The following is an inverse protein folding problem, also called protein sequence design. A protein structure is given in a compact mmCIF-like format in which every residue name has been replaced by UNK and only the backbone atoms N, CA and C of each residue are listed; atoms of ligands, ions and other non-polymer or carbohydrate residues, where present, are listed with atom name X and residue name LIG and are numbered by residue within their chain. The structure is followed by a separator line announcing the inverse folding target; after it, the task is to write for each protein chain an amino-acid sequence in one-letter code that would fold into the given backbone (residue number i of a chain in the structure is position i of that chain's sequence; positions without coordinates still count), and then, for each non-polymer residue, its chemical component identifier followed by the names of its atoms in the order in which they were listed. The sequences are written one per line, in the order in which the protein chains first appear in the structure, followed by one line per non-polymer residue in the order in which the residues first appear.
data_IF_105074491429
#
_entry.id   IF_105074491429
#
_cell.length_a   1.000
_cell.length_b   1.000
_cell.length_c   1.000
_cell.angle_alpha   90.00
_cell.angle_beta   90.00
_cell.angle_gamma   90.00
#
_symmetry.space_group_name_H-M   'P 1'
#
loop_
_entity.id
_entity.type
_entity.pdbx_description
1 polymer ?
#
# COMPACT_ATOMS: atom_id res chain seq x y z
N UNK A 1 31.96 5.85 -11.83
CA UNK A 1 30.44 6.15 -12.52
C UNK A 1 29.47 5.86 -11.31
N UNK A 2 28.84 6.47 -10.15
CA UNK A 2 28.12 6.24 -9.72
C UNK A 2 26.62 5.46 -10.60
N UNK A 3 26.32 4.26 -10.33
CA UNK A 3 25.01 3.95 -10.83
C UNK A 3 24.14 4.25 -10.10
N UNK A 4 23.03 5.06 -10.20
CA UNK A 4 21.65 5.15 -10.30
C UNK A 4 20.58 4.04 -9.32
N UNK A 5 20.33 4.20 -8.24
CA UNK A 5 19.63 2.92 -7.02
C UNK A 5 18.58 3.11 -7.82
N UNK A 6 17.74 2.14 -7.37
CA UNK A 6 15.85 2.15 -7.12
C UNK A 6 15.58 2.56 -5.78
N UNK A 7 15.22 4.06 -5.50
CA UNK A 7 15.04 4.20 -4.13
C UNK A 7 13.61 4.39 -4.16
N UNK A 8 12.75 3.94 -4.86
CA UNK A 8 11.30 4.07 -4.44
C UNK A 8 10.50 2.74 -5.15
N UNK A 9 9.53 2.37 -4.60
CA UNK A 9 8.56 1.72 -5.18
C UNK A 9 7.02 1.43 -5.37
N UNK A 10 6.44 0.56 -5.78
CA UNK A 10 4.94 1.15 -5.55
C UNK A 10 4.40 -0.35 -4.98
N UNK A 11 3.19 0.00 -3.72
CA UNK A 11 2.57 -0.98 -3.52
C UNK A 11 1.18 -1.06 -4.05
N UNK A 12 0.22 -1.93 -4.24
CA UNK A 12 -0.75 -1.92 -5.25
C UNK A 12 -1.85 -2.66 -4.04
N UNK A 13 -2.50 -2.13 -2.81
CA UNK A 13 -3.09 -2.79 -1.73
C UNK A 13 -4.30 -3.27 -2.00
N UNK A 14 -5.04 -2.83 -3.16
CA UNK A 14 -6.29 -3.47 -3.83
C UNK A 14 -6.02 -4.18 -5.19
N UNK A 15 -6.43 -5.17 -5.61
CA UNK A 15 -6.29 -5.80 -7.02
C UNK A 15 -7.76 -5.80 -7.60
N UNK A 16 -6.96 -5.81 -9.29
CA UNK A 16 -8.31 -5.37 -9.60
C UNK A 16 -8.39 -6.90 -10.74
N UNK A 17 -8.94 -7.29 -11.85
CA UNK A 17 -9.44 -8.71 -12.45
C UNK A 17 -8.07 -8.77 -13.02
N UNK A 18 -7.24 -7.63 -13.17
CA UNK A 18 -5.95 -7.93 -14.45
C UNK A 18 -4.63 -7.81 -13.82
N UNK A 19 -5.26 -8.23 -12.32
CA UNK A 19 -3.72 -8.78 -11.25
C UNK A 19 -4.10 -9.61 -10.45
N UNK A 20 -3.15 -10.83 -9.88
CA UNK A 20 -4.16 -11.20 -8.70
C UNK A 20 -3.67 -10.97 -6.98
N UNK A 21 -5.20 -11.16 -6.63
CA UNK A 21 -4.92 -10.33 -5.65
C UNK A 21 -3.64 -11.15 -4.36
N UNK A 22 -2.71 -9.91 -3.94
CA UNK A 22 -1.96 -10.16 -2.84
C UNK A 22 -2.78 -10.41 -1.34
N UNK A 23 -2.86 -11.49 -0.81
CA UNK A 23 -3.40 -12.19 0.11
C UNK A 23 -2.14 -11.51 1.48
N UNK A 24 -1.37 -11.47 1.85
CA UNK A 24 -0.15 -11.07 2.51
C UNK A 24 -1.06 -10.64 3.80
N UNK A 25 -0.15 -11.27 4.99
CA UNK A 25 -0.38 -11.32 6.27
C UNK A 25 0.47 -9.98 6.47
N UNK A 26 0.45 -9.19 7.75
CA UNK A 26 0.87 -7.82 8.69
C UNK A 26 2.22 -8.75 8.79
N UNK A 27 2.85 -9.70 8.74
CA UNK A 27 3.84 -10.31 9.39
C UNK A 27 4.59 -10.50 7.75
N UNK A 28 3.90 -10.60 6.63
CA UNK A 28 4.70 -10.97 5.51
C UNK A 28 4.98 -9.58 4.88
N UNK A 29 3.77 -8.32 5.03
CA UNK A 29 4.20 -6.88 5.09
C UNK A 29 5.25 -6.69 5.69
N UNK A 30 5.58 -6.77 6.82
CA UNK A 30 6.56 -6.28 7.99
C UNK A 30 8.06 -6.96 6.88
N UNK A 31 7.93 -8.30 7.04
CA UNK A 31 9.20 -8.36 6.34
C UNK A 31 9.46 -8.18 4.89
N UNK A 32 8.94 -7.57 4.38
CA UNK A 32 8.65 -6.97 2.71
C UNK A 32 9.00 -5.48 3.49
N UNK A 33 8.58 -4.65 4.12
CA UNK A 33 9.18 -3.36 4.21
C UNK A 33 10.83 -3.94 4.75
N UNK A 34 11.41 -4.54 6.00
CA UNK A 34 12.65 -5.06 6.27
C UNK A 34 13.48 -5.04 5.01
N UNK A 35 13.30 -6.15 3.78
CA UNK A 35 13.72 -5.97 2.45
C UNK A 35 13.97 -4.77 1.92
N UNK A 36 12.39 -3.64 1.96
CA UNK A 36 12.53 -2.92 0.93
C UNK A 36 14.02 -2.07 1.49
N UNK A 37 13.92 -1.50 2.85
CA UNK A 37 15.36 -0.55 3.61
C UNK A 37 16.61 -1.32 3.54
N UNK A 38 16.51 -2.73 3.32
CA UNK A 38 17.89 -3.40 2.75
C UNK A 38 18.06 -3.25 2.15
N UNK A 39 17.41 -2.91 1.09
CA UNK A 39 18.00 -2.95 -0.71
C UNK A 39 18.26 -1.36 -0.59
N UNK A 40 17.73 -0.48 0.20
CA UNK A 40 18.12 0.91 -0.48
C UNK A 40 16.74 1.78 -0.37
N UNK A 41 15.86 1.08 -0.54
CA UNK A 41 14.37 1.83 -0.74
C UNK A 41 13.75 2.68 0.28
N UNK A 42 13.92 4.01 0.06
CA UNK A 42 13.21 4.98 1.12
C UNK A 42 11.90 5.68 0.98
N UNK A 43 11.49 5.26 -0.09
CA UNK A 43 9.83 5.84 -0.50
C UNK A 43 9.15 4.84 -1.19
N UNK A 44 7.86 4.24 -0.57
CA UNK A 44 7.04 3.78 -0.89
C UNK A 44 5.87 4.99 -1.49
N UNK A 45 5.05 4.32 -2.80
CA UNK A 45 3.94 5.20 -3.45
C UNK A 45 2.86 3.91 -3.63
N UNK A 46 1.57 4.59 -2.33
CA UNK A 46 0.24 3.19 -3.08
C UNK A 46 0.18 3.71 -4.38
N UNK A 47 -0.49 2.70 -5.23
CA UNK A 47 -1.00 2.49 -6.28
C UNK A 47 -2.50 3.78 -6.45
N UNK A 48 -3.16 2.91 -5.46
CA UNK A 48 -4.61 3.46 -5.27
C UNK A 48 -5.43 2.95 -4.22
N UNK A 49 -6.42 3.42 -4.06
CA UNK A 49 -6.84 3.19 -2.38
C UNK A 49 -8.25 2.39 -2.75
N UNK A 50 -9.16 2.80 -3.73
CA UNK A 50 -10.03 2.46 -4.44
C UNK A 50 -10.18 1.89 -5.71
N UNK A 51 -11.00 0.53 -6.04
CA UNK A 51 -10.71 0.43 -7.45
C UNK A 51 -12.42 -0.78 -7.65
N UNK A 52 -13.52 -0.10 -8.50
CA UNK A 52 -15.16 -0.91 -8.25
C UNK A 52 -15.61 -1.00 -7.32
N UNK A 53 -15.61 -1.94 -6.56
CA UNK A 53 -16.19 -2.14 -5.09
C UNK A 53 -15.50 -2.38 -3.84
N UNK A 54 -13.63 -2.49 -4.29
CA UNK A 54 -12.96 -2.52 -3.32
C UNK A 54 -12.38 -1.08 -2.37
N UNK A 55 -12.44 -1.27 -1.21
CA UNK A 55 -11.14 -0.35 -0.38
C UNK A 55 -10.21 -1.07 0.41
N UNK A 56 -9.26 0.05 0.19
CA UNK A 56 -7.89 -0.19 1.03
C UNK A 56 -8.10 0.04 2.57
N UNK A 57 -9.03 0.61 3.29
CA UNK A 57 -9.08 1.42 4.58
C UNK A 57 -10.71 1.53 4.28
N UNK A 58 -11.29 1.25 5.63
CA UNK A 58 -12.54 1.59 6.00
C UNK A 58 -13.21 2.81 5.65
N UNK A 59 -13.66 3.37 4.75
CA UNK A 59 -13.99 5.31 4.60
C UNK A 59 -15.43 5.01 5.10
N UNK A 60 -15.75 6.04 5.35
CA UNK A 60 -17.14 6.09 5.37
C UNK A 60 -17.73 6.61 3.95
N UNK A 61 -16.92 7.64 3.25
CA UNK A 61 -17.40 8.38 2.58
C UNK A 61 -17.91 7.52 1.08
N UNK A 62 -16.83 6.50 1.20
CA UNK A 62 -16.93 5.44 -0.38
C UNK A 62 -18.10 4.32 0.13
N UNK A 63 -18.02 3.89 1.22
CA UNK A 63 -19.20 2.89 1.88
C UNK A 63 -20.94 4.17 1.84
N UNK A 64 -21.05 5.40 1.41
CA UNK A 64 -22.01 5.74 1.05
C UNK A 64 -22.21 6.22 -0.25
N UNK A 65 -21.23 6.46 -0.56
CA UNK A 65 -21.06 6.74 -2.22
C UNK A 65 -21.21 5.91 -3.47
N UNK A 66 -20.28 4.68 -3.17
CA UNK A 66 -20.21 4.27 -3.81
C UNK A 66 -20.39 2.13 -3.13
N UNK A 67 -21.40 2.25 -2.44
CA UNK A 67 -21.83 1.42 -1.71
C UNK A 67 -20.23 0.41 -1.28
N UNK A 68 -18.91 0.79 -1.53
CA UNK A 68 -17.43 0.11 -0.88
C UNK A 68 -17.71 -1.19 -0.21
N UNK A 69 -17.37 -2.40 -0.74
CA UNK A 69 -16.84 -3.23 -0.10
C UNK A 69 -15.81 -3.20 1.34
N UNK A 70 -15.77 -3.64 2.17
CA UNK A 70 -14.89 -3.23 3.62
C UNK A 70 -13.35 -4.13 3.11
N UNK A 71 -11.62 -3.51 2.92
CA UNK A 71 -11.66 -4.88 3.34
C UNK A 71 -10.74 -5.21 4.84
N UNK A 72 -10.78 -6.45 4.90
CA UNK A 72 -10.05 -7.37 6.26
C UNK A 72 -9.28 -6.91 6.98
N UNK A 73 -8.22 -6.03 6.10
CA UNK A 73 -7.14 -5.30 6.89
C UNK A 73 -6.79 -3.79 6.49
N UNK A 74 -7.19 -2.82 7.16
CA UNK A 74 -6.59 -1.58 6.83
C UNK A 74 -5.12 -1.47 6.53
N UNK A 75 -5.22 -1.29 5.17
CA UNK A 75 -3.89 -1.12 4.15
C UNK A 75 -2.73 0.34 4.27
N UNK A 76 -3.94 1.08 4.73
CA UNK A 76 -3.57 2.75 4.85
C UNK A 76 -2.50 2.75 6.82
N UNK A 77 -3.87 2.23 7.14
CA UNK A 77 -2.87 1.76 8.95
C UNK A 77 -1.63 1.10 8.92
N UNK A 78 -1.70 -0.21 8.38
CA UNK A 78 -0.85 -0.79 8.05
C UNK A 78 0.45 -0.53 7.38
N UNK A 79 0.30 0.11 6.34
CA UNK A 79 1.29 0.80 5.69
C UNK A 79 2.17 2.48 6.22
N UNK A 80 1.30 2.97 6.62
CA UNK A 80 1.83 4.04 7.65
C UNK A 80 2.75 3.71 8.89
N UNK A 81 2.01 2.56 9.51
CA UNK A 81 3.22 1.83 10.49
C UNK A 81 4.12 1.23 10.34
N UNK A 82 4.61 0.42 9.21
CA UNK A 82 5.59 -0.24 8.46
C UNK A 82 6.66 0.93 8.10
N UNK A 83 5.69 2.31 7.58
CA UNK A 83 6.65 3.19 6.97
C UNK A 83 7.39 3.77 7.74
N UNK A 84 6.70 4.05 9.51
CA UNK A 84 7.19 4.73 10.73
C UNK A 84 7.95 4.08 10.72
N UNK A 85 7.94 2.62 11.36
CA UNK A 85 8.83 1.99 11.66
C UNK A 85 10.04 1.78 11.22
N UNK A 86 9.99 1.60 9.80
CA UNK A 86 11.41 1.40 8.99
C UNK A 86 11.97 3.29 8.17
N UNK A 87 11.28 3.80 9.05
CA UNK A 87 11.76 4.99 8.23
C UNK A 87 11.87 5.29 6.33
N UNK A 88 10.89 4.95 6.27
CA UNK A 88 10.54 4.79 4.82
C UNK A 88 9.60 5.93 4.59
N UNK A 89 9.37 6.36 3.51
CA UNK A 89 8.37 7.93 3.47
C UNK A 89 7.12 7.17 2.70
N UNK A 90 6.03 7.60 3.15
CA UNK A 90 4.70 7.02 2.29
C UNK A 90 4.11 8.01 1.90
N UNK A 91 3.64 7.69 0.32
CA UNK A 91 2.80 8.81 -0.56
C UNK A 91 1.17 7.90 -0.75
N UNK A 92 0.59 8.78 -0.15
CA UNK A 92 -0.69 8.37 -0.04
C UNK A 92 -1.51 8.77 -1.22
N UNK A 93 -2.06 8.51 -2.52
CA UNK A 93 -2.57 9.35 -3.54
C UNK A 93 -3.83 9.77 -3.05
N UNK A 94 -4.26 10.64 -3.77
CA UNK A 94 -5.92 11.16 -3.63
C UNK A 94 -6.35 9.82 -4.38
N UNK A 95 -8.03 10.46 -4.00
CA UNK A 95 -9.15 9.77 -4.74
C UNK A 95 -9.26 10.20 -6.04
N UNK A 96 -9.07 9.35 -7.03
CA UNK A 96 -9.11 9.69 -8.90
C UNK A 96 -10.27 8.56 -9.11
#
# INVERSE_FOLDING_TARGET
MMKMKLTGTFIQPICGGDTPVMNWSRAEWDREFAVMKELGIDTVILLRLFLDDWMAYDSPCLKRLENAIPTQLDYVDLFLSLAEKYGIRLFVPTYS
#
